data_IF_269379956925
#
_entry.id   IF_269379956925
#
_cell.length_a   1.000
_cell.length_b   1.000
_cell.length_c   1.000
_cell.angle_alpha   90.00
_cell.angle_beta   90.00
_cell.angle_gamma   90.00
#
_symmetry.space_group_name_H-M   'P 1'
#
loop_
_entity.id
_entity.type
_entity.pdbx_description
1 polymer ?
#
# COMPACT_ATOMS: atom_id res chain seq x y z
N UNK A 1 -21.71 12.94 23.22
CA UNK A 1 -22.71 12.56 22.05
C UNK A 1 -22.18 14.10 21.19
N UNK A 2 -22.26 13.65 19.86
CA UNK A 2 -21.67 14.65 18.93
C UNK A 2 -22.59 15.14 18.54
N UNK A 3 -22.07 16.38 18.59
CA UNK A 3 -22.45 17.60 18.63
C UNK A 3 -23.24 17.90 17.05
N UNK A 4 -24.58 18.33 17.35
CA UNK A 4 -25.32 18.41 15.83
C UNK A 4 -24.49 19.74 14.83
N UNK A 5 -24.48 19.40 13.99
CA UNK A 5 -23.71 20.18 12.48
C UNK A 5 -24.68 21.03 12.10
N UNK A 6 -24.29 22.31 12.75
CA UNK A 6 -24.55 23.77 12.38
C UNK A 6 -24.20 24.45 10.44
N UNK A 7 -25.91 24.56 10.23
CA UNK A 7 -25.35 25.46 8.64
C UNK A 7 -24.41 26.19 8.73
N UNK A 8 -24.62 27.45 8.02
CA UNK A 8 -23.82 28.14 7.50
C UNK A 8 -24.33 29.68 8.30
N UNK A 9 -25.89 29.58 8.72
CA UNK A 9 -25.96 30.74 9.25
C UNK A 9 -26.00 30.40 10.74
N UNK A 10 -25.47 29.11 11.25
CA UNK A 10 -25.50 29.09 12.62
C UNK A 10 -26.44 28.33 13.28
N UNK A 11 -27.71 27.98 12.49
CA UNK A 11 -29.27 27.14 12.91
C UNK A 11 -29.08 25.78 12.87
N UNK A 12 -29.55 25.49 13.57
CA UNK A 12 -29.98 23.85 13.84
C UNK A 12 -31.08 23.64 12.79
N UNK A 13 -31.00 21.99 11.95
CA UNK A 13 -31.87 21.66 11.06
C UNK A 13 -33.04 21.49 12.20
N UNK A 14 -34.26 21.08 11.82
CA UNK A 14 -35.51 20.85 13.01
C UNK A 14 -35.31 19.57 13.49
N UNK A 15 -36.39 19.22 14.46
CA UNK A 15 -36.46 17.58 14.65
C UNK A 15 -37.01 16.90 13.22
N UNK A 16 -35.91 15.97 13.50
CA UNK A 16 -36.50 14.94 12.13
C UNK A 16 -35.52 15.48 11.02
N UNK A 17 -34.98 16.43 11.04
CA UNK A 17 -33.75 17.08 9.28
C UNK A 17 -32.84 17.25 9.83
N UNK A 18 -31.90 16.76 8.75
CA UNK A 18 -29.89 17.09 9.00
C UNK A 18 -29.66 17.91 7.72
N UNK A 19 -28.50 18.26 8.25
CA UNK A 19 -27.95 19.65 7.31
C UNK A 19 -27.22 18.53 6.10
N UNK A 20 -27.92 19.12 5.09
CA UNK A 20 -27.35 18.31 3.96
C UNK A 20 -26.67 19.31 2.38
N UNK A 21 -25.86 20.20 3.22
CA UNK A 21 -24.98 21.44 2.19
C UNK A 21 -26.10 22.65 2.03
N UNK A 22 -25.20 23.41 1.10
CA UNK A 22 -26.22 24.96 1.22
C UNK A 22 -26.17 24.66 -0.49
N UNK A 23 -27.29 25.28 -1.09
CA UNK A 23 -27.85 25.06 -2.08
C UNK A 23 -28.58 27.25 -2.29
N UNK A 24 -28.04 27.67 -3.48
CA UNK A 24 -28.01 29.51 -3.33
C UNK A 24 -28.08 30.03 -2.19
N UNK A 25 -26.99 29.87 -1.50
CA UNK A 25 -26.31 30.52 -0.80
C UNK A 25 -27.17 30.24 1.13
N UNK A 26 -28.21 29.19 0.71
CA UNK A 26 -29.22 29.60 1.74
C UNK A 26 -29.11 27.50 2.47
N UNK A 27 -28.92 27.01 3.78
CA UNK A 27 -28.52 25.95 4.38
C UNK A 27 -29.96 25.19 3.73
N UNK A 28 -29.82 24.00 3.42
CA UNK A 28 -30.55 22.83 3.28
C UNK A 28 -30.75 21.88 4.28
N UNK A 29 -31.91 22.01 4.74
CA UNK A 29 -32.73 20.68 5.87
C UNK A 29 -32.67 19.51 4.96
N UNK A 30 -32.68 18.48 4.77
CA UNK A 30 -32.89 16.95 4.51
C UNK A 30 -33.80 16.06 5.51
N UNK A 31 -34.73 16.09 5.34
CA UNK A 31 -35.74 15.18 6.63
C UNK A 31 -34.75 13.88 6.26
N UNK A 32 -34.66 13.82 7.83
CA UNK A 32 -34.28 12.50 8.02
C UNK A 32 -35.13 10.80 7.90
N UNK A 33 -35.60 10.75 6.64
CA UNK A 33 -36.48 9.87 6.47
C UNK A 33 -35.87 8.82 7.53
N UNK A 34 -36.63 7.77 8.39
CA UNK A 34 -36.00 6.57 8.81
C UNK A 34 -34.64 5.97 7.90
N UNK A 35 -33.62 6.02 7.90
CA UNK A 35 -32.43 5.41 7.11
C UNK A 35 -33.22 4.19 7.07
N UNK A 36 -33.34 3.37 6.19
CA UNK A 36 -33.57 1.57 6.52
C UNK A 36 -32.77 1.27 6.91
N UNK A 37 -32.71 0.08 7.95
CA UNK A 37 -32.67 -0.75 8.64
C UNK A 37 -31.55 -1.41 8.10
N UNK A 38 -32.21 -1.69 6.43
CA UNK A 38 -31.17 -2.18 5.82
C UNK A 38 -29.76 -2.21 5.69
N UNK A 39 -29.91 -0.61 5.26
CA UNK A 39 -28.62 -0.06 4.74
C UNK A 39 -27.61 -0.01 6.09
N UNK A 40 -28.17 -0.35 7.39
CA UNK A 40 -27.94 -0.57 8.34
C UNK A 40 -26.72 -1.74 8.50
N UNK A 41 -27.28 -2.77 8.02
CA UNK A 41 -27.26 -4.37 7.46
C UNK A 41 -25.54 -4.44 6.72
N UNK A 42 -25.99 -3.67 5.45
CA UNK A 42 -24.69 -3.81 4.66
C UNK A 42 -23.30 -3.09 4.92
N UNK A 43 -23.71 -1.94 6.22
CA UNK A 43 -22.89 -1.16 6.78
C UNK A 43 -21.88 -2.31 7.74
N UNK A 44 -22.88 -3.34 8.60
CA UNK A 44 -22.11 -4.21 9.33
C UNK A 44 -21.74 -5.57 8.70
N UNK A 45 -22.21 -5.49 7.26
CA UNK A 45 -21.68 -6.51 6.71
C UNK A 45 -20.43 -6.44 6.10
N UNK A 46 -20.48 -5.18 5.45
CA UNK A 46 -18.86 -4.25 5.45
C UNK A 46 -18.03 -3.98 6.24
N UNK A 47 -18.43 -4.20 7.53
CA UNK A 47 -17.68 -3.33 8.75
C UNK A 47 -16.92 -5.55 9.00
N UNK A 48 -17.45 -6.19 8.91
CA UNK A 48 -17.20 -7.66 9.37
C UNK A 48 -15.97 -8.11 8.11
N UNK A 49 -16.81 -7.76 6.81
CA UNK A 49 -15.92 -8.16 5.73
C UNK A 49 -14.56 -7.23 6.09
N UNK A 50 -13.98 -6.30 6.46
CA UNK A 50 -13.04 -5.33 6.30
C UNK A 50 -12.41 -6.13 7.42
N UNK A 51 -12.99 -6.37 8.78
CA UNK A 51 -12.67 -7.50 9.65
C UNK A 51 -12.04 -8.29 9.73
N UNK A 52 -12.33 -9.10 8.33
CA UNK A 52 -12.10 -10.64 7.74
C UNK A 52 -10.72 -10.57 7.30
N UNK A 53 -11.01 -9.39 6.30
CA UNK A 53 -10.08 -9.59 4.92
C UNK A 53 -8.63 -8.15 5.99
N UNK A 54 -8.35 -9.43 6.28
CA UNK A 54 -6.73 -9.00 6.70
C UNK A 54 -6.27 -9.33 5.55
N UNK A 55 -5.75 -8.68 4.95
CA UNK A 55 -4.52 -8.76 3.62
C UNK A 55 -3.65 -9.82 4.40
N UNK A 56 -3.45 -11.03 4.12
CA UNK A 56 -2.57 -12.07 4.61
C UNK A 56 -1.19 -11.63 4.55
N UNK A 57 -1.30 -10.52 5.37
CA UNK A 57 0.92 -10.35 5.11
C UNK A 57 1.24 -11.86 5.54
N UNK A 58 1.65 -12.75 4.66
CA UNK A 58 1.97 -14.06 4.53
C UNK A 58 2.90 -13.76 5.30
N UNK A 59 3.06 -14.37 6.85
CA UNK A 59 4.29 -14.02 7.45
C UNK A 59 5.06 -15.79 7.31
N UNK A 60 6.27 -16.08 7.49
CA UNK A 60 6.49 -16.96 7.06
C UNK A 60 8.33 -17.10 7.72
N UNK A 61 8.81 -18.03 8.22
CA UNK A 61 9.54 -18.44 8.67
C UNK A 61 11.27 -18.84 7.79
N UNK A 62 12.22 -17.85 8.59
CA UNK A 62 13.27 -17.55 7.64
C UNK A 62 14.23 -17.31 8.92
N UNK A 63 15.10 -18.97 8.65
CA UNK A 63 16.34 -19.69 9.62
C UNK A 63 16.11 -18.81 11.59
N UNK A 64 14.70 -19.46 11.63
CA UNK A 64 14.37 -19.03 13.11
C UNK A 64 13.73 -17.77 13.44
N UNK A 65 13.54 -16.82 12.38
CA UNK A 65 13.06 -15.64 12.43
C UNK A 65 11.59 -15.33 11.99
N UNK A 66 11.50 -14.63 12.51
CA UNK A 66 9.41 -14.48 11.54
C UNK A 66 9.88 -13.20 10.57
N UNK A 67 9.61 -13.38 9.35
CA UNK A 67 9.73 -12.41 8.30
C UNK A 67 8.31 -12.30 7.33
N UNK A 68 7.94 -11.31 6.90
CA UNK A 68 7.16 -10.63 5.87
C UNK A 68 7.60 -10.96 4.42
N UNK A 69 6.81 -11.59 4.06
CA UNK A 69 7.13 -11.83 2.55
C UNK A 69 6.38 -10.85 1.68
N UNK A 70 7.20 -11.09 0.68
CA UNK A 70 6.62 -9.61 -0.63
C UNK A 70 7.00 -8.49 -0.24
N UNK A 71 7.39 -8.00 1.08
CA UNK A 71 8.15 -7.03 0.88
C UNK A 71 9.27 -6.44 1.40
N UNK A 72 9.72 -5.78 0.26
CA UNK A 72 10.95 -5.21 0.10
C UNK A 72 11.57 -4.49 1.49
N UNK A 73 12.41 -4.91 2.06
CA UNK A 73 13.35 -3.54 3.09
C UNK A 73 14.94 -3.37 2.46
N UNK A 74 14.74 -2.34 3.23
CA UNK A 74 16.67 -2.24 3.46
C UNK A 74 17.62 -3.24 3.73
N UNK A 75 18.02 -3.43 2.61
CA UNK A 75 19.36 -4.42 3.13
C UNK A 75 20.37 -4.22 3.76
N UNK A 76 21.33 -5.41 3.82
CA UNK A 76 22.30 -5.35 4.37
C UNK A 76 23.53 -5.76 3.54
N UNK A 77 23.63 -6.60 2.36
CA UNK A 77 24.38 -7.07 1.43
C UNK A 77 24.44 -6.35 0.15
N UNK A 78 23.24 -6.05 0.00
CA UNK A 78 22.85 -5.24 -1.03
C UNK A 78 21.82 -4.06 -0.41
N UNK A 79 21.65 -3.46 -1.89
CA UNK A 79 20.42 -1.91 -1.02
C UNK A 79 19.12 -2.65 -0.38
N UNK A 80 18.71 -3.23 -1.09
CA UNK A 80 17.14 -4.12 -0.60
C UNK A 80 17.14 -5.58 -0.42
N UNK A 81 16.76 -6.05 0.45
CA UNK A 81 16.46 -7.23 0.55
C UNK A 81 15.03 -7.61 0.35
N UNK A 82 14.37 -8.85 0.32
CA UNK A 82 12.72 -8.96 0.00
C UNK A 82 12.91 -10.63 0.55
N UNK A 83 11.73 -11.23 1.59
CA UNK A 83 11.81 -12.33 1.48
C UNK A 83 10.93 -12.67 0.29
N UNK A 84 10.76 -14.29 0.13
CA UNK A 84 9.67 -14.86 -0.72
C UNK A 84 9.57 -16.29 -0.76
N UNK A 85 9.04 -16.98 -1.17
CA UNK A 85 8.81 -18.27 -1.35
C UNK A 85 9.53 -18.87 -2.80
N UNK A 86 10.32 -19.83 -2.77
CA UNK A 86 10.44 -20.22 -4.31
C UNK A 86 9.74 -21.45 -4.46
N UNK A 87 9.83 -21.62 -5.86
CA UNK A 87 9.15 -22.89 -6.23
C UNK A 87 8.38 -24.16 -5.64
N UNK A 88 9.82 -24.50 -4.97
CA UNK A 88 9.86 -25.61 -3.51
C UNK A 88 9.26 -25.41 -2.88
N UNK A 89 8.72 -23.98 -2.40
CA UNK A 89 7.70 -23.54 -0.64
C UNK A 89 8.53 -23.33 0.24
N UNK A 90 9.86 -23.02 -0.56
CA UNK A 90 10.95 -22.59 0.77
C UNK A 90 11.39 -21.78 0.79
N UNK A 91 11.16 -20.78 1.92
CA UNK A 91 11.27 -19.34 2.19
C UNK A 91 12.92 -18.77 1.86
N UNK A 92 13.58 -18.05 0.90
CA UNK A 92 14.32 -17.75 0.37
C UNK A 92 14.60 -16.05 0.34
N UNK A 93 15.65 -15.43 0.98
CA UNK A 93 16.13 -14.17 1.01
C UNK A 93 16.58 -13.80 -0.35
N UNK A 94 16.27 -12.94 -1.05
CA UNK A 94 16.49 -12.24 -1.90
C UNK A 94 17.19 -11.04 -2.41
N UNK A 95 18.34 -10.70 -2.33
CA UNK A 95 19.16 -9.59 -2.01
C UNK A 95 19.19 -8.98 -3.69
N UNK A 96 18.84 -7.23 -3.71
CA UNK A 96 18.83 -6.86 -4.82
C UNK A 96 19.15 -5.09 -5.03
N UNK A 97 19.72 -4.34 -6.06
CA UNK A 97 19.76 -2.89 -5.84
C UNK A 97 21.50 -2.83 -5.54
N UNK A 98 22.01 -2.07 -6.16
CA UNK A 98 22.98 -1.76 -6.04
C UNK A 98 23.55 -0.84 -4.55
N UNK A 99 24.43 -1.40 -3.60
CA UNK A 99 24.56 -0.66 -2.79
C UNK A 99 24.98 -1.66 -1.33
N UNK A 100 24.56 -1.51 -0.17
CA UNK A 100 24.97 -2.31 0.75
C UNK A 100 26.35 -2.35 0.77
N UNK A 101 26.99 -3.58 1.47
CA UNK A 101 28.34 -4.16 2.17
C UNK A 101 29.16 -4.41 1.16
N UNK A 102 27.98 -5.28 0.11
CA UNK A 102 29.12 -5.63 -1.37
C UNK A 102 29.33 -3.92 -2.13
N UNK A 103 29.06 -3.22 -2.29
CA UNK A 103 29.36 -2.28 -3.07
C UNK A 103 30.55 -1.49 -2.28
N UNK A 104 30.45 -1.17 -0.71
CA UNK A 104 31.15 -1.03 0.32
C UNK A 104 32.88 -1.64 -0.41
N UNK A 105 32.68 -3.07 -0.08
CA UNK A 105 33.93 -3.67 -0.61
C UNK A 105 34.63 -3.73 -2.05
N UNK A 106 33.43 -3.30 -2.78
CA UNK A 106 34.01 -2.81 -4.16
C UNK A 106 34.16 -1.32 -4.29
N UNK A 107 34.36 -0.39 -3.47
CA UNK A 107 34.91 0.71 -3.28
C UNK A 107 33.87 1.84 -4.32
N UNK A 108 32.52 1.17 -4.53
CA UNK A 108 31.16 1.50 -5.04
C UNK A 108 30.54 2.79 -4.26
N UNK A 109 30.21 3.51 -4.81
CA UNK A 109 28.68 4.05 -4.11
C UNK A 109 27.13 3.35 -4.28
N UNK A 110 26.62 3.95 -3.38
CA UNK A 110 25.10 2.89 -3.13
C UNK A 110 24.60 3.59 -4.73
N UNK A 111 24.01 2.98 -5.99
CA UNK A 111 23.39 3.67 -6.60
C UNK A 111 21.60 4.36 -6.16
N UNK A 112 21.67 5.68 -7.12
CA UNK A 112 19.87 6.08 -6.20
C UNK A 112 19.43 6.22 -7.65
N UNK A 113 17.69 5.59 -7.01
CA UNK A 113 16.80 5.12 -8.55
C UNK A 113 16.51 6.99 -8.83
N UNK A 114 16.45 6.85 -9.88
CA UNK A 114 16.20 7.99 -10.47
C UNK A 114 15.30 8.38 -11.09
N UNK A 115 14.09 8.21 -10.47
CA UNK A 115 12.51 8.15 -10.76
C UNK A 115 12.21 9.52 -11.24
N UNK A 116 12.84 10.99 -11.62
CA UNK A 116 12.64 11.84 -12.21
C UNK A 116 13.53 11.98 -13.56
N UNK A 117 14.35 10.72 -13.82
CA UNK A 117 14.83 10.79 -15.55
C UNK A 117 14.17 9.73 -15.93
N UNK A 118 13.20 9.89 -17.03
CA UNK A 118 13.06 8.53 -17.81
C UNK A 118 14.01 8.12 -18.78
N UNK A 119 14.95 8.64 -19.23
CA UNK A 119 16.15 8.29 -20.13
C UNK A 119 16.42 7.23 -19.28
N UNK A 120 17.01 7.46 -18.23
CA UNK A 120 17.39 6.34 -17.31
C UNK A 120 16.77 4.90 -17.05
N UNK A 121 15.46 5.28 -16.96
CA UNK A 121 14.34 4.01 -16.70
C UNK A 121 14.56 3.72 -17.48
N UNK A 122 14.52 3.76 -19.28
CA UNK A 122 14.49 3.73 -19.82
C UNK A 122 15.32 2.26 -20.36
N UNK A 123 16.62 2.84 -20.21
CA UNK A 123 17.69 2.16 -20.24
C UNK A 123 17.94 0.62 -19.50
N UNK A 124 17.24 1.40 -18.17
CA UNK A 124 17.57 0.29 -17.07
C UNK A 124 16.58 -0.76 -17.30
N UNK A 125 15.55 -0.60 -17.54
CA UNK A 125 14.20 -1.35 -17.84
C UNK A 125 14.71 -2.53 -19.25
N UNK A 126 15.27 -1.44 -20.10
CA UNK A 126 15.88 -2.75 -21.45
C UNK A 126 16.66 -3.43 -21.01
N UNK A 127 17.87 -2.96 -20.43
CA UNK A 127 18.93 -3.81 -20.14
C UNK A 127 18.74 -5.41 -19.22
N UNK A 128 17.38 -4.95 -18.57
CA UNK A 128 17.20 -6.01 -17.06
C UNK A 128 15.77 -6.68 -17.52
N UNK A 129 15.19 -5.83 -19.07
CA UNK A 129 14.32 -6.99 -19.62
C UNK A 129 13.27 -6.89 -18.28
N UNK A 130 12.77 -5.72 -18.24
CA UNK A 130 11.93 -5.29 -17.26
C UNK A 130 10.06 -5.72 -17.76
N UNK A 131 10.48 -5.80 -18.71
CA UNK A 131 8.61 -6.46 -19.47
C UNK A 131 8.74 -7.89 -19.30
N UNK A 132 9.74 -8.73 -19.15
CA UNK A 132 9.37 -10.09 -18.73
C UNK A 132 11.03 -10.46 -17.84
N UNK A 133 10.74 -9.96 -16.35
CA UNK A 133 11.39 -9.62 -15.07
C UNK A 133 12.10 -10.96 -14.23
N UNK A 134 10.95 -12.18 -15.21
CA UNK A 134 11.34 -13.56 -14.16
C UNK A 134 10.36 -14.08 -13.02
N UNK A 135 10.44 -14.67 -12.55
CA UNK A 135 10.11 -15.20 -11.30
C UNK A 135 10.26 -14.20 -10.03
N UNK A 136 10.08 -14.14 -9.10
CA UNK A 136 9.88 -13.69 -8.01
C UNK A 136 10.82 -14.25 -7.16
N UNK A 137 11.46 -15.13 -6.77
CA UNK A 137 13.05 -15.42 -6.20
C UNK A 137 13.97 -15.14 -7.30
N UNK A 138 13.88 -14.22 -8.17
CA UNK A 138 14.79 -13.27 -8.42
C UNK A 138 14.90 -11.98 -8.60
N UNK A 139 16.53 -11.95 -8.35
CA UNK A 139 16.45 -10.18 -7.86
C UNK A 139 15.91 -9.15 -9.27
N UNK A 140 16.28 -9.74 -10.49
CA UNK A 140 15.87 -8.68 -11.48
C UNK A 140 14.08 -8.37 -11.39
N UNK A 141 13.28 -9.22 -10.89
CA UNK A 141 12.07 -9.15 -10.93
C UNK A 141 11.78 -7.94 -9.53
N UNK A 142 12.20 -8.03 -8.37
CA UNK A 142 12.42 -6.97 -7.45
C UNK A 142 13.02 -5.60 -7.86
N UNK A 143 14.09 -5.65 -8.65
CA UNK A 143 15.01 -4.23 -9.14
C UNK A 143 14.05 -3.75 -10.33
N UNK A 144 13.24 -4.64 -11.27
CA UNK A 144 12.05 -4.05 -12.24
C UNK A 144 10.93 -2.94 -11.77
N UNK A 145 11.03 -3.66 -10.12
CA UNK A 145 9.55 -3.27 -9.54
C UNK A 145 9.81 -1.75 -8.48
N UNK A 146 11.14 -1.78 -8.64
CA UNK A 146 11.80 -0.51 -7.74
C UNK A 146 12.19 0.84 -8.27
N UNK A 147 12.75 0.38 -10.14
CA UNK A 147 12.75 1.71 -10.99
C UNK A 147 11.55 2.01 -11.37
#
# INVERSE_FOLDING_TARGET
MPGKIKGIDGKECWKGYRYGGTSDGKDKCIKVEEYDVENRQDLVEFIEFIREYKPSIQEAEYRGRKVKLGKPMRGDVKKFKVYVKNPKGNVVKVNFGHGGTSAKKAGQKTMRIRKSNPKARKSFRARHNCDNPGPRHKARYWSCRKW
#
